data_IF_325180996740
#
_entry.id   IF_325180996740
#
_cell.length_a   1.000
_cell.length_b   1.000
_cell.length_c   1.000
_cell.angle_alpha   90.00
_cell.angle_beta   90.00
_cell.angle_gamma   90.00
#
_symmetry.space_group_name_H-M   'P 1'
#
loop_
_entity.id
_entity.type
_entity.pdbx_description
1 polymer ?
#
# COMPACT_ATOMS: atom_id res chain seq x y z
N UNK A 1 30.02 7.81 -17.34
CA UNK A 1 29.72 7.21 -16.42
C UNK A 1 28.37 7.65 -16.21
N UNK A 2 27.08 7.00 -16.64
CA UNK A 2 25.81 7.39 -15.91
C UNK A 2 25.20 6.06 -15.10
N UNK A 3 25.14 6.59 -14.24
CA UNK A 3 24.06 5.51 -13.26
C UNK A 3 22.72 4.99 -13.34
N UNK A 4 22.17 4.22 -13.62
CA UNK A 4 20.79 4.05 -13.85
C UNK A 4 20.39 4.37 -12.59
N UNK A 5 19.51 5.32 -13.14
CA UNK A 5 18.46 5.68 -12.41
C UNK A 5 17.08 4.81 -12.38
N UNK A 6 17.04 3.86 -11.98
CA UNK A 6 16.24 2.95 -10.77
C UNK A 6 15.38 3.44 -10.10
N UNK A 7 14.54 4.33 -11.11
CA UNK A 7 13.34 5.17 -10.79
C UNK A 7 12.09 3.72 -9.86
N UNK A 8 11.60 4.04 -8.04
CA UNK A 8 10.89 2.88 -7.75
C UNK A 8 9.84 3.02 -8.74
N UNK A 9 8.51 2.28 -8.88
CA UNK A 9 7.61 2.14 -9.47
C UNK A 9 6.87 1.57 -8.42
N UNK A 10 5.63 2.29 -8.00
CA UNK A 10 4.36 1.60 -7.20
C UNK A 10 3.38 0.52 -8.54
N UNK A 11 2.96 -0.56 -7.44
CA UNK A 11 1.87 -1.66 -8.53
C UNK A 11 1.21 -1.45 -7.52
N UNK A 12 -0.71 -0.82 -8.05
CA UNK A 12 -1.79 -1.04 -7.69
C UNK A 12 -2.31 -2.24 -8.37
N UNK A 13 -2.93 -3.11 -7.24
CA UNK A 13 -4.26 -4.11 -8.18
C UNK A 13 -5.50 -3.02 -8.49
N UNK A 14 -5.48 -2.68 -9.53
CA UNK A 14 -6.89 -1.29 -10.40
C UNK A 14 -7.43 -1.70 -9.17
N UNK A 15 -8.75 -0.98 -9.11
CA UNK A 15 -9.78 -0.99 -8.64
C UNK A 15 -11.19 -1.68 -9.39
N UNK A 16 -10.64 -1.58 -10.53
CA UNK A 16 -11.58 -1.45 -12.30
C UNK A 16 -11.76 -2.52 -12.94
N UNK A 17 -9.90 -2.71 -13.20
CA UNK A 17 -9.41 -3.94 -14.15
C UNK A 17 -8.70 -4.92 -13.90
N UNK A 18 -8.53 -6.02 -14.27
CA UNK A 18 -8.39 -7.26 -14.43
C UNK A 18 -6.70 -7.65 -13.82
N UNK A 19 -5.94 -6.36 -13.76
CA UNK A 19 -4.67 -6.48 -13.69
C UNK A 19 -3.83 -5.39 -12.97
N UNK A 20 -2.73 -5.13 -12.52
CA UNK A 20 -1.37 -4.30 -11.87
C UNK A 20 -1.60 -3.04 -12.78
N UNK A 21 -1.98 -2.05 -12.62
CA UNK A 21 -1.56 -0.71 -12.77
C UNK A 21 -0.10 0.07 -12.28
N UNK A 22 0.48 0.33 -12.59
CA UNK A 22 2.03 0.94 -12.44
C UNK A 22 1.96 2.78 -12.22
N UNK A 23 2.55 2.82 -11.18
CA UNK A 23 2.25 4.05 -10.77
C UNK A 23 4.10 4.75 -10.79
N UNK A 24 4.24 6.36 -11.17
CA UNK A 24 5.64 6.48 -10.62
C UNK A 24 5.78 6.47 -8.78
N UNK A 25 4.79 7.32 -8.60
CA UNK A 25 4.90 7.58 -6.63
C UNK A 25 3.75 7.56 -6.27
N UNK A 26 3.71 7.61 -5.17
CA UNK A 26 2.37 7.57 -4.30
C UNK A 26 1.55 8.82 -4.17
N UNK A 27 2.24 9.98 -4.42
CA UNK A 27 1.40 11.18 -5.03
C UNK A 27 0.39 11.35 -6.60
N UNK A 28 0.97 10.64 -7.62
CA UNK A 28 0.39 10.69 -8.69
C UNK A 28 -0.73 9.18 -8.36
N UNK A 29 -0.44 8.18 -7.93
CA UNK A 29 -1.36 7.26 -7.06
C UNK A 29 -2.20 8.35 -6.47
N UNK A 30 -2.00 8.64 -5.39
CA UNK A 30 -3.25 9.45 -4.53
C UNK A 30 -4.19 10.48 -5.33
N UNK A 31 -3.34 10.83 -6.39
CA UNK A 31 -4.31 11.96 -7.44
C UNK A 31 -5.27 11.42 -8.26
N UNK A 32 -4.96 10.23 -8.81
CA UNK A 32 -5.72 8.91 -9.39
C UNK A 32 -6.85 8.48 -8.70
N UNK A 33 -6.67 8.10 -7.30
CA UNK A 33 -7.19 7.31 -6.28
C UNK A 33 -8.27 8.89 -5.92
N UNK A 34 -8.14 10.27 -5.80
CA UNK A 34 -8.93 11.40 -4.90
C UNK A 34 -9.87 11.57 -6.45
N UNK A 35 -9.96 11.39 -7.75
CA UNK A 35 -10.42 11.70 -8.95
C UNK A 35 -11.51 10.67 -9.42
N UNK A 36 -10.85 9.20 -8.77
CA UNK A 36 -11.75 8.24 -8.79
C UNK A 36 -13.12 8.38 -7.71
N UNK A 37 -12.42 8.79 -6.37
CA UNK A 37 -13.36 8.87 -5.69
C UNK A 37 -14.43 10.14 -5.82
N UNK A 38 -13.97 11.04 -6.32
CA UNK A 38 -15.01 12.33 -6.83
C UNK A 38 -15.94 11.92 -7.69
N UNK A 39 -15.64 11.42 -9.20
CA UNK A 39 -16.29 10.56 -10.16
C UNK A 39 -17.59 9.96 -9.62
N UNK A 40 -17.39 8.91 -9.16
CA UNK A 40 -18.26 7.77 -8.46
C UNK A 40 -18.89 8.19 -6.94
N UNK A 41 -18.68 9.13 -6.39
CA UNK A 41 -18.85 9.72 -5.24
C UNK A 41 -18.58 8.53 -4.37
N UNK A 42 -17.34 7.77 -4.22
CA UNK A 42 -16.76 6.54 -3.49
C UNK A 42 -15.92 7.16 -2.00
N UNK A 43 -15.99 6.88 -0.98
CA UNK A 43 -15.12 7.31 -0.49
C UNK A 43 -14.02 6.33 0.54
N UNK A 44 -13.21 6.44 -0.21
CA UNK A 44 -11.74 5.16 0.01
C UNK A 44 -10.60 6.05 0.71
N UNK A 45 -10.32 5.31 1.59
CA UNK A 45 -8.96 5.81 2.55
C UNK A 45 -8.22 4.53 2.76
N UNK A 46 -6.64 4.70 3.44
CA UNK A 46 -6.08 3.59 3.92
C UNK A 46 -6.46 3.70 5.56
N UNK A 47 -6.27 1.93 5.46
CA UNK A 47 -6.63 1.40 6.92
C UNK A 47 -5.25 1.11 7.57
N UNK A 48 -4.72 0.57 6.46
CA UNK A 48 -2.83 0.36 7.05
C UNK A 48 -2.15 0.62 6.24
N UNK A 49 -1.14 0.89 6.88
CA UNK A 49 0.21 1.51 6.14
C UNK A 49 1.66 0.60 6.33
N UNK A 50 2.55 -0.16 5.58
CA UNK A 50 3.73 -0.83 6.35
C UNK A 50 4.73 -0.12 5.72
N UNK A 51 5.40 0.37 6.45
CA UNK A 51 6.80 1.54 6.07
C UNK A 51 7.81 0.67 5.36
N UNK A 52 8.01 1.37 4.25
CA UNK A 52 9.50 0.27 3.81
C UNK A 52 10.84 0.36 4.91
N UNK A 53 10.89 1.01 6.10
CA UNK A 53 12.02 0.70 6.81
C UNK A 53 11.45 -0.92 7.63
N UNK A 54 9.84 -0.87 7.78
CA UNK A 54 9.71 -2.09 8.63
C UNK A 54 9.94 -3.57 7.49
N UNK A 55 9.46 -3.57 6.05
CA UNK A 55 9.95 -4.43 5.14
C UNK A 55 10.94 -4.11 5.09
N UNK A 56 12.20 -3.82 5.29
CA UNK A 56 13.40 -3.94 5.05
C UNK A 56 14.15 -4.57 5.97
N UNK A 57 13.79 -3.94 7.35
CA UNK A 57 13.74 -4.90 8.68
C UNK A 57 13.32 -6.42 8.74
N UNK A 58 12.11 -6.70 8.13
CA UNK A 58 11.68 -7.86 8.01
C UNK A 58 12.88 -8.68 6.97
N UNK A 59 13.02 -7.96 5.52
CA UNK A 59 13.55 -8.50 4.63
C UNK A 59 15.07 -9.55 5.40
N UNK A 60 15.92 -8.35 6.07
CA UNK A 60 17.15 -8.39 6.63
C UNK A 60 16.98 -9.90 7.49
N UNK A 61 16.04 -9.74 8.13
CA UNK A 61 15.70 -10.71 9.33
C UNK A 61 15.51 -12.18 8.65
N UNK A 62 15.20 -12.27 7.90
CA UNK A 62 14.72 -13.49 7.04
C UNK A 62 16.20 -14.53 6.97
N UNK A 63 15.55 -15.89 7.54
CA UNK A 63 16.19 -16.64 7.42
C UNK A 63 17.11 -16.79 5.78
N UNK A 64 16.63 -17.04 4.71
CA UNK A 64 17.18 -16.62 3.47
C UNK A 64 18.57 -15.77 2.95
N UNK A 65 17.97 -14.20 3.71
CA UNK A 65 18.99 -13.46 3.73
C UNK A 65 19.97 -13.42 4.67
N UNK A 66 19.56 -13.59 6.11
CA UNK A 66 20.27 -14.01 7.17
C UNK A 66 21.78 -15.47 6.48
N UNK A 67 20.90 -16.66 5.83
CA UNK A 67 21.99 -17.35 5.50
C UNK A 67 23.23 -17.27 4.14
N UNK A 68 22.64 -15.94 3.69
CA UNK A 68 23.44 -16.08 2.30
C UNK A 68 22.89 -16.48 1.13
N UNK A 69 21.94 -16.78 1.09
CA UNK A 69 20.82 -17.86 0.05
C UNK A 69 20.16 -16.82 -0.74
N UNK A 70 20.27 -15.57 -0.34
CA UNK A 70 19.43 -14.98 -1.54
C UNK A 70 20.05 -13.25 -0.83
N UNK A 71 20.45 -12.37 -1.80
CA UNK A 71 20.72 -10.86 -1.69
C UNK A 71 19.40 -10.41 -1.24
N UNK A 72 19.52 -9.21 -0.27
CA UNK A 72 18.48 -8.37 0.52
C UNK A 72 17.98 -7.49 -1.09
N UNK A 73 16.45 -8.08 -1.04
CA UNK A 73 15.94 -7.18 -2.18
C UNK A 73 15.13 -5.81 -1.42
N UNK A 74 15.81 -4.96 -1.04
CA UNK A 74 15.69 -3.45 -0.30
C UNK A 74 14.82 -2.92 -1.19
N UNK A 75 13.74 -2.20 -0.51
CA UNK A 75 13.49 -1.03 -1.24
C UNK A 75 13.85 0.34 -1.11
N UNK A 76 14.22 1.63 -1.76
CA UNK A 76 14.85 2.96 -1.22
C UNK A 76 13.84 3.45 -0.32
N UNK A 77 14.03 4.04 0.99
CA UNK A 77 13.87 4.51 2.27
C UNK A 77 12.85 5.67 1.79
N UNK A 78 13.53 6.60 0.91
CA UNK A 78 12.78 7.37 0.06
C UNK A 78 11.08 6.79 -0.36
N UNK A 79 10.79 5.64 -0.39
CA UNK A 79 9.23 5.52 -0.97
C UNK A 79 8.38 5.46 0.36
N UNK A 80 8.69 6.35 1.25
CA UNK A 80 8.05 6.14 2.78
C UNK A 80 7.43 5.06 2.63
N UNK A 81 6.60 4.58 2.15
CA UNK A 81 5.56 3.30 2.15
C UNK A 81 6.03 2.03 1.50
N UNK A 82 5.65 0.78 1.91
CA UNK A 82 5.76 -0.33 1.00
C UNK A 82 4.51 -0.71 0.52
N UNK A 83 4.06 -0.93 1.08
CA UNK A 83 2.32 -1.20 1.51
C UNK A 83 1.29 -0.36 1.91
N UNK A 84 0.13 0.26 1.39
CA UNK A 84 -1.26 0.96 1.65
C UNK A 84 -1.76 0.26 1.41
N UNK A 85 -2.88 -0.06 2.34
CA UNK A 85 -4.37 -1.12 2.24
C UNK A 85 -5.53 0.37 2.21
N UNK A 86 -6.32 0.33 1.36
CA UNK A 86 -7.62 1.05 1.23
C UNK A 86 -8.78 0.37 1.53
N UNK A 87 -9.55 1.16 1.71
CA UNK A 87 -10.90 0.10 2.24
C UNK A 87 -11.73 1.87 1.93
N UNK A 88 -13.12 0.96 2.03
CA UNK A 88 -14.39 1.83 1.74
C UNK A 88 -14.67 2.38 3.37
N UNK A 89 -14.82 3.73 3.31
CA UNK A 89 -15.45 4.47 4.66
C UNK A 89 -16.72 4.90 4.20
N UNK A 90 -17.08 4.96 3.42
CA UNK A 90 -18.67 4.96 3.36
C UNK A 90 -19.66 4.30 4.49
N UNK A 91 -20.41 5.06 5.53
CA UNK A 91 -20.83 4.60 6.84
C UNK A 91 -19.94 4.11 8.11
N UNK A 92 -18.86 4.70 8.09
CA UNK A 92 -17.97 4.83 9.02
C UNK A 92 -18.58 5.26 10.16
N UNK A 93 -19.16 4.81 10.97
CA UNK A 93 -19.62 5.29 12.35
C UNK A 93 -18.14 5.96 13.29
N UNK A 94 -17.98 6.83 13.76
CA UNK A 94 -16.73 7.67 13.89
C UNK A 94 -17.14 6.72 15.49
N UNK A 95 -15.31 6.54 15.44
CA UNK A 95 -15.34 5.95 16.93
C UNK A 95 -15.71 6.67 18.30
N UNK A 96 -16.87 6.20 18.68
CA UNK A 96 -17.36 6.87 20.39
C UNK A 96 -16.41 6.47 21.39
N UNK A 97 -16.07 7.55 21.58
CA UNK A 97 -14.67 7.06 22.79
C UNK A 97 -15.61 6.05 23.90
N UNK A 98 -16.33 5.68 23.96
CA UNK A 98 -17.17 4.71 24.59
C UNK A 98 -16.90 3.41 25.45
N UNK A 99 -16.53 3.66 26.80
CA UNK A 99 -15.96 2.98 27.56
C UNK A 99 -17.54 1.56 27.55
N UNK A 100 -16.84 0.45 27.60
CA UNK A 100 -17.26 -0.54 28.13
C UNK A 100 -18.32 -1.57 27.50
N UNK A 101 -18.40 -1.91 26.03
CA UNK A 101 -18.94 -2.64 25.11
C UNK A 101 -18.78 -2.59 23.88
N UNK A 102 -18.44 -3.42 23.44
CA UNK A 102 -19.13 -3.48 21.94
C UNK A 102 -18.43 -5.29 21.27
N UNK A 103 -19.28 -6.13 20.55
CA UNK A 103 -18.95 -7.34 19.88
C UNK A 103 -18.15 -6.85 18.32
N UNK A 104 -17.62 -7.79 17.72
CA UNK A 104 -16.54 -7.71 16.36
C UNK A 104 -17.34 -6.93 15.49
N UNK A 105 -17.85 -6.24 15.06
CA UNK A 105 -18.75 -5.69 14.02
C UNK A 105 -17.59 -5.21 13.29
N UNK A 106 -17.58 -5.69 11.82
CA UNK A 106 -16.89 -5.03 11.06
C UNK A 106 -16.97 -4.01 10.75
N UNK A 107 -15.72 -2.89 10.83
CA UNK A 107 -15.99 -1.41 11.00
C UNK A 107 -16.74 -0.89 9.77
N UNK A 108 -16.81 -1.83 8.81
CA UNK A 108 -17.89 -1.20 7.81
C UNK A 108 -18.73 -2.67 6.79
N UNK A 109 -19.52 -2.83 6.48
CA UNK A 109 -20.22 -3.65 5.62
C UNK A 109 -19.22 -4.12 4.32
N UNK A 110 -18.99 -2.81 3.91
CA UNK A 110 -18.44 -3.15 2.61
C UNK A 110 -17.06 -3.74 2.67
N UNK A 111 -17.13 -5.09 1.57
CA UNK A 111 -16.02 -6.15 1.68
C UNK A 111 -14.62 -5.26 0.47
N UNK A 112 -14.56 -3.98 0.14
CA UNK A 112 -13.64 -3.14 -0.57
C UNK A 112 -12.51 -3.20 0.23
N UNK A 113 -11.22 -3.63 -0.16
CA UNK A 113 -9.73 -3.72 -0.15
C UNK A 113 -9.21 -3.86 -1.35
N UNK A 114 -8.63 -2.71 -1.40
CA UNK A 114 -7.49 -2.53 -2.32
C UNK A 114 -6.37 -1.97 -1.91
N UNK A 115 -4.90 -3.14 -2.17
CA UNK A 115 -3.73 -3.08 -1.89
C UNK A 115 -3.05 -2.54 -2.92
N UNK A 116 -1.74 -1.57 -2.61
CA UNK A 116 -0.98 -1.33 -3.28
C UNK A 116 0.10 -1.28 -2.60
N UNK A 117 1.25 -1.80 -3.34
CA UNK A 117 2.81 -2.18 -3.25
C UNK A 117 3.38 -0.98 -3.92
N UNK A 118 4.83 -0.82 -3.21
CA UNK A 118 6.21 -0.49 -3.75
C UNK A 118 6.74 -1.43 -4.46
N UNK A 119 7.19 -1.60 -5.22
CA UNK A 119 7.98 -2.19 -6.19
C UNK A 119 9.46 -1.89 -6.60
N UNK A 120 10.49 -2.71 -6.45
CA UNK A 120 11.92 -2.40 -7.30
C UNK A 120 11.44 -2.80 -8.65
N UNK A 121 11.75 -1.81 -9.82
CA UNK A 121 11.69 -1.74 -11.37
C UNK A 121 12.92 -2.38 -11.57
N UNK A 122 13.14 -3.95 -11.38
CA UNK A 122 13.80 -5.24 -12.12
C UNK A 122 13.46 -4.51 -13.48
N UNK A 123 14.51 -3.77 -14.25
CA UNK A 123 14.76 -3.70 -15.28
C UNK A 123 15.43 -5.06 -15.98
N UNK A 124 14.28 -5.47 -16.59
CA UNK A 124 13.96 -6.63 -17.93
C UNK A 124 14.70 -6.40 -18.88
#
# INVERSE_FOLDING_TARGET
MASPSSTPALVSTDINRKGPVRYDDWKVFQRALDSYCIQEGEHIGVEFTVSVAARNKQIMNSKKVRDGKRAADLLPESLEAYRRTYVCRRGRKRRSKQQGINPPLPRTACPFELNVKSVNHRGT
#
